data_IF_998749131660
#
_entry.id   IF_998749131660
#
_cell.length_a   1.000
_cell.length_b   1.000
_cell.length_c   1.000
_cell.angle_alpha   90.00
_cell.angle_beta   90.00
_cell.angle_gamma   90.00
#
_symmetry.space_group_name_H-M   'P 1'
#
loop_
_entity.id
_entity.type
_entity.pdbx_description
1 polymer ?
#
# COMPACT_ATOMS: atom_id res chain seq x y z
N UNK A 1 -19.36 -13.85 -4.84
CA UNK A 1 -18.80 -12.76 -5.34
C UNK A 1 -18.22 -11.81 -4.39
N UNK A 2 -18.21 -12.40 -2.86
CA UNK A 2 -17.67 -12.11 -1.92
C UNK A 2 -16.92 -12.80 -1.32
N UNK A 3 -16.92 -14.49 -1.38
CA UNK A 3 -16.13 -15.18 -1.18
C UNK A 3 -14.72 -15.13 -2.11
N UNK A 4 -14.54 -14.37 -3.56
CA UNK A 4 -14.06 -14.22 -4.73
C UNK A 4 -13.22 -13.12 -4.48
N UNK A 5 -13.61 -11.72 -3.92
CA UNK A 5 -12.85 -10.65 -3.75
C UNK A 5 -12.30 -10.80 -2.40
N UNK A 6 -12.91 -11.61 -1.36
CA UNK A 6 -12.31 -11.89 -0.26
C UNK A 6 -10.96 -12.77 -0.31
N UNK A 7 -10.79 -13.60 -0.86
CA UNK A 7 -9.93 -14.96 -1.21
C UNK A 7 -8.82 -13.52 -2.56
N UNK A 8 -8.92 -12.95 -3.64
CA UNK A 8 -8.12 -11.66 -4.09
C UNK A 8 -7.80 -11.29 -3.63
N UNK A 9 -7.89 -10.11 -2.56
CA UNK A 9 -7.70 -9.14 -1.17
C UNK A 9 -6.21 -9.70 -0.57
N UNK A 10 -6.75 -11.13 0.33
CA UNK A 10 -5.95 -12.39 0.66
C UNK A 10 -4.51 -12.73 -0.18
N UNK A 11 -4.86 -13.16 -1.40
CA UNK A 11 -3.63 -13.76 -2.26
C UNK A 11 -3.16 -12.28 -2.51
N UNK A 12 -3.36 -10.98 -2.75
CA UNK A 12 -2.59 -9.91 -2.91
C UNK A 12 -2.36 -9.18 -1.86
N UNK A 13 -2.55 -9.52 -0.42
CA UNK A 13 -2.46 -8.37 0.70
C UNK A 13 -0.95 -8.12 0.73
N UNK A 14 -0.18 -9.27 0.36
CA UNK A 14 1.53 -8.73 0.57
C UNK A 14 2.00 -7.66 -0.41
N UNK A 15 1.28 -7.78 -1.35
CA UNK A 15 1.70 -6.88 -2.61
C UNK A 15 1.50 -5.21 -2.08
N UNK A 16 0.46 -4.83 -1.34
CA UNK A 16 0.38 -3.48 -0.72
C UNK A 16 -0.39 -3.77 0.71
N UNK A 17 -0.44 -4.25 1.85
CA UNK A 17 -1.02 -4.43 2.90
C UNK A 17 -1.96 -3.22 3.36
N UNK A 18 -1.32 -1.91 2.89
CA UNK A 18 -2.23 -0.73 3.80
C UNK A 18 -3.09 -0.78 2.67
N UNK A 19 -3.16 -0.93 1.15
CA UNK A 19 -4.39 -1.16 0.26
C UNK A 19 -5.29 -1.76 0.73
N UNK A 20 -4.41 -3.44 0.56
CA UNK A 20 -6.19 -4.75 1.02
C UNK A 20 -6.31 -4.06 1.72
N UNK A 21 -6.00 -3.58 2.73
CA UNK A 21 -6.40 -3.96 4.78
C UNK A 21 -7.58 -2.58 4.04
N UNK A 22 -7.40 -1.43 3.65
CA UNK A 22 -8.74 -0.55 3.49
C UNK A 22 -9.53 -1.30 2.82
N UNK A 23 -9.12 -2.28 1.53
CA UNK A 23 -10.29 -2.87 0.67
C UNK A 23 -11.39 -3.59 1.73
N UNK A 24 -10.55 -4.89 2.71
CA UNK A 24 -11.28 -5.58 3.66
C UNK A 24 -11.84 -4.96 4.54
N UNK A 25 -11.40 -4.05 5.02
CA UNK A 25 -12.39 -3.48 6.09
C UNK A 25 -13.74 -2.30 5.32
N UNK A 26 -13.92 -2.29 3.97
CA UNK A 26 -15.09 -1.64 2.91
C UNK A 26 -15.34 -2.73 2.72
N UNK A 27 -15.37 -3.96 2.30
CA UNK A 27 -15.96 -5.52 2.19
C UNK A 27 -16.52 -5.54 3.57
N UNK A 28 -16.16 -5.65 4.63
CA UNK A 28 -16.58 -6.15 5.62
C UNK A 28 -17.97 -5.44 5.87
N UNK A 29 -18.01 -3.68 6.03
CA UNK A 29 -18.87 -2.77 6.01
C UNK A 29 -19.81 -3.00 5.03
N UNK A 30 -19.65 -3.26 4.14
CA UNK A 30 -21.11 -3.57 3.35
C UNK A 30 -21.84 -5.16 3.74
N UNK A 31 -20.99 -5.84 3.89
CA UNK A 31 -21.32 -7.08 4.57
C UNK A 31 -22.70 -6.92 5.85
N UNK A 32 -22.06 -6.08 6.55
CA UNK A 32 -22.76 -5.92 7.95
C UNK A 32 -24.10 -4.83 7.90
N UNK A 33 -23.82 -3.89 6.43
CA UNK A 33 -24.83 -2.94 6.26
C UNK A 33 -25.69 -4.02 5.41
N UNK A 34 -25.72 -5.07 4.46
CA UNK A 34 -26.72 -6.10 3.92
C UNK A 34 -27.10 -6.53 4.73
N UNK A 35 -26.10 -7.23 5.88
CA UNK A 35 -27.25 -7.79 7.14
C UNK A 35 -28.09 -7.25 8.01
N UNK A 36 -27.53 -5.65 7.86
CA UNK A 36 -28.57 -5.04 8.77
C UNK A 36 -29.72 -4.56 8.25
N UNK A 37 -30.30 -5.09 7.15
CA UNK A 37 -30.65 -4.48 6.01
C UNK A 37 -31.00 -3.09 5.65
N UNK A 38 -29.81 -2.32 5.67
CA UNK A 38 -29.52 -0.73 5.34
C UNK A 38 -29.51 -0.67 3.85
N UNK A 39 -28.92 -1.62 3.23
CA UNK A 39 -28.82 -2.00 1.64
C UNK A 39 -29.46 -3.20 1.27
N UNK A 40 -30.16 -2.77 0.01
CA UNK A 40 -30.64 -4.09 -0.90
C UNK A 40 -29.85 -4.31 -1.59
N UNK A 41 -30.12 -5.43 -2.52
CA UNK A 41 -29.11 -6.76 -3.07
C UNK A 41 -28.14 -5.72 -4.48
N UNK A 42 -29.52 -4.56 -4.74
CA UNK A 42 -28.75 -4.43 -5.72
C UNK A 42 -27.99 -3.00 -5.27
N UNK A 43 -27.63 -2.60 -4.28
CA UNK A 43 -26.62 -1.57 -3.91
C UNK A 43 -25.50 -2.10 -3.30
N UNK A 44 -25.81 -3.13 -2.62
CA UNK A 44 -24.73 -4.43 -2.15
C UNK A 44 -23.75 -4.77 -3.66
N UNK A 45 -24.85 -5.08 -4.94
CA UNK A 45 -23.79 -5.40 -5.81
C UNK A 45 -23.03 -4.61 -6.70
N UNK A 46 -23.43 -3.40 -6.71
CA UNK A 46 -22.73 -1.96 -6.68
C UNK A 46 -21.67 -1.72 -6.22
N UNK A 47 -21.48 -1.58 -4.97
CA UNK A 47 -20.68 -1.65 -3.50
C UNK A 47 -19.41 -2.57 -3.79
N UNK A 48 -19.79 -3.94 -4.23
CA UNK A 48 -18.85 -4.73 -4.63
C UNK A 48 -18.27 -5.14 -5.84
N UNK A 49 -18.70 -4.18 -6.96
CA UNK A 49 -18.19 -4.04 -8.43
C UNK A 49 -17.25 -2.97 -8.30
N UNK A 50 -17.58 -1.60 -7.42
CA UNK A 50 -16.35 -0.75 -6.97
C UNK A 50 -15.55 -1.20 -6.21
N UNK A 51 -15.28 -2.29 -5.40
CA UNK A 51 -14.21 -2.64 -4.65
C UNK A 51 -13.25 -3.64 -6.07
N UNK A 52 -13.98 -4.25 -6.78
CA UNK A 52 -13.19 -4.78 -7.80
C UNK A 52 -12.44 -4.05 -8.54
N UNK A 53 -12.97 -2.69 -8.90
CA UNK A 53 -13.11 -1.49 -9.98
C UNK A 53 -11.52 -1.16 -9.24
N UNK A 54 -11.67 -1.37 -7.88
CA UNK A 54 -10.53 -0.30 -7.61
C UNK A 54 -9.22 -1.25 -7.60
N UNK A 55 -9.63 -2.48 -7.16
CA UNK A 55 -8.21 -3.74 -7.24
C UNK A 55 -7.73 -4.06 -8.79
N UNK A 56 -8.27 -3.39 -10.25
CA UNK A 56 -8.04 -3.50 -11.18
C UNK A 56 -7.20 -2.90 -11.31
N UNK A 57 -7.36 -1.23 -11.03
CA UNK A 57 -6.95 -0.03 -11.49
C UNK A 57 -6.12 0.58 -10.80
N UNK A 58 -5.55 0.00 -9.70
CA UNK A 58 -4.33 -0.10 -8.94
C UNK A 58 -2.85 0.31 -9.98
N UNK A 59 -2.96 0.04 -11.06
CA UNK A 59 -1.44 0.09 -12.12
C UNK A 59 -1.96 1.50 -12.57
N UNK A 60 -3.37 1.72 -12.92
CA UNK A 60 -3.55 3.44 -13.05
C UNK A 60 -3.61 4.63 -12.70
N UNK A 61 -3.46 4.52 -11.01
CA UNK A 61 -3.11 5.27 -10.03
C UNK A 61 -1.82 5.42 -9.61
N UNK A 62 -1.10 4.17 -10.10
CA UNK A 62 0.37 4.50 -9.83
C UNK A 62 0.87 5.47 -11.37
N UNK A 63 0.45 5.33 -12.33
CA UNK A 63 1.11 5.72 -13.56
C UNK A 63 -0.17 7.15 -13.39
N UNK A 64 -1.13 7.27 -13.00
CA UNK A 64 -1.79 9.08 -12.73
C UNK A 64 -0.91 9.62 -11.58
N UNK A 65 0.02 9.12 -10.92
CA UNK A 65 0.95 9.04 -10.02
C UNK A 65 2.37 9.34 -10.64
N UNK A 66 2.59 8.86 -11.47
CA UNK A 66 4.34 8.83 -11.87
C UNK A 66 5.04 7.95 -11.24
N UNK A 67 4.52 7.49 -10.60
CA UNK A 67 5.34 6.22 -10.02
C UNK A 67 4.84 4.61 -10.08
N UNK A 68 6.00 3.91 -10.28
CA UNK A 68 5.84 2.61 -10.12
C UNK A 68 4.59 1.90 -8.93
N UNK A 69 4.61 0.56 -8.86
CA UNK A 69 3.54 -0.44 -8.28
C UNK A 69 4.27 -0.63 -7.27
N UNK A 70 5.69 -0.80 -7.32
CA UNK A 70 6.26 -1.25 -6.01
C UNK A 70 6.25 0.21 -5.08
N UNK A 71 6.67 1.09 -6.04
CA UNK A 71 7.11 2.91 -5.25
C UNK A 71 5.61 3.11 -4.54
N UNK A 72 4.18 2.98 -4.96
CA UNK A 72 3.11 3.04 -4.67
C UNK A 72 2.66 2.42 -3.09
N UNK A 73 3.00 1.19 -3.62
CA UNK A 73 2.91 0.50 -2.30
C UNK A 73 3.91 0.95 -0.81
N UNK A 74 5.39 1.45 -1.41
CA UNK A 74 6.20 1.67 -0.17
C UNK A 74 5.48 2.77 0.24
N UNK A 75 4.76 3.82 -0.61
CA UNK A 75 4.34 5.53 -0.45
C UNK A 75 3.00 5.18 0.82
N UNK A 76 2.40 4.33 0.25
CA UNK A 76 0.83 3.75 1.02
C UNK A 76 1.37 3.71 2.60
N UNK A 77 2.40 2.42 2.47
CA UNK A 77 2.97 2.06 4.00
C UNK A 77 3.51 2.99 4.90
N UNK A 78 4.41 3.97 4.22
CA UNK A 78 5.27 5.01 4.73
C UNK A 78 3.60 6.26 5.31
N UNK A 79 2.71 6.38 4.33
CA UNK A 79 1.75 7.52 4.64
C UNK A 79 0.85 7.22 6.02
N UNK A 80 0.59 6.12 5.93
CA UNK A 80 0.15 5.63 7.14
C UNK A 80 -1.64 5.85 7.39
N UNK A 81 -1.87 6.89 6.96
CA UNK A 81 -3.42 7.47 7.05
C UNK A 81 -4.38 6.99 5.61
N UNK A 82 -5.15 6.01 6.10
CA UNK A 82 -5.86 5.97 4.96
C UNK A 82 -6.08 5.89 3.62
N UNK A 83 -5.49 5.56 3.29
CA UNK A 83 -5.28 5.44 1.14
C UNK A 83 -6.89 5.07 0.73
N UNK A 84 -7.75 4.51 1.75
CA UNK A 84 -9.44 4.16 1.38
C UNK A 84 -9.65 4.41 0.89
N UNK A 85 -9.76 5.95 0.91
CA UNK A 85 -10.71 7.02 -0.15
C UNK A 85 -10.45 8.26 -0.51
N UNK A 86 -8.84 8.57 -0.71
CA UNK A 86 -8.58 9.62 -1.62
C UNK A 86 -7.65 9.33 -3.14
N UNK A 87 -7.20 8.11 -3.37
CA UNK A 87 -6.84 8.07 -4.45
C UNK A 87 -7.58 7.75 -5.66
N UNK A 88 -8.75 7.03 -5.47
CA UNK A 88 -9.51 6.67 -6.56
C UNK A 88 -10.97 7.96 -6.70
N UNK A 89 -10.53 9.10 -6.20
CA UNK A 89 -11.28 9.83 -6.25
C UNK A 89 -10.67 11.42 -7.02
N UNK A 90 -9.97 11.23 -7.85
CA UNK A 90 -9.01 11.64 -8.76
C UNK A 90 -9.89 12.23 -10.06
N UNK A 91 -11.15 12.06 -10.32
CA UNK A 91 -12.04 11.67 -11.37
C UNK A 91 -12.65 12.98 -11.43
N UNK A 92 -13.15 13.60 -10.37
CA UNK A 92 -13.98 14.52 -10.11
C UNK A 92 -14.15 15.82 -8.55
N UNK A 93 -13.29 16.25 -9.13
CA UNK A 93 -13.65 17.47 -7.89
C UNK A 93 -12.90 17.45 -6.66
N UNK A 94 -11.99 18.07 -6.42
CA UNK A 94 -10.95 18.88 -5.04
C UNK A 94 -9.62 17.49 -4.88
N UNK A 95 -9.13 18.18 -5.70
CA UNK A 95 -7.71 17.69 -5.35
C UNK A 95 -7.34 18.65 -3.97
N UNK A 96 -7.60 17.46 -2.71
CA UNK A 96 -6.51 18.99 -1.13
C UNK A 96 -5.21 18.34 -1.89
N UNK A 97 -4.94 19.34 -2.24
CA UNK A 97 -3.43 19.91 -2.64
C UNK A 97 -3.17 20.34 -0.81
N UNK A 98 -1.74 19.41 -0.08
CA UNK A 98 -1.76 19.37 1.08
C UNK A 98 0.09 19.15 0.86
N UNK A 99 0.33 20.07 1.36
CA UNK A 99 2.41 19.95 0.71
C UNK A 99 3.17 19.20 1.72
N UNK A 100 2.47 18.21 2.14
CA UNK A 100 2.39 17.08 3.07
C UNK A 100 2.63 15.34 2.33
N UNK A 101 2.39 15.84 1.46
CA UNK A 101 2.42 14.43 0.68
C UNK A 101 3.57 14.05 -0.32
N UNK A 102 4.20 15.20 -1.20
CA UNK A 102 5.32 15.10 -1.33
C UNK A 102 6.61 14.63 -0.60
N UNK A 103 7.19 14.92 0.80
CA UNK A 103 7.75 14.28 1.11
C UNK A 103 7.78 12.57 1.51
N UNK A 104 6.50 12.28 1.55
CA UNK A 104 6.34 10.36 1.55
C UNK A 104 6.94 10.32 0.25
N UNK A 105 6.59 10.45 -1.04
CA UNK A 105 6.26 9.94 -2.37
C UNK A 105 8.09 9.93 -2.49
N UNK A 106 8.80 11.62 -1.89
CA UNK A 106 10.24 10.95 -2.41
C UNK A 106 10.46 10.19 -1.43
N UNK A 107 10.54 9.83 -0.23
CA UNK A 107 10.98 9.02 0.99
C UNK A 107 10.15 7.82 0.29
N UNK A 108 9.88 7.04 -0.11
CA UNK A 108 9.20 5.70 -0.48
C UNK A 108 10.73 5.60 -1.93
N UNK A 109 10.42 6.81 -2.66
CA UNK A 109 11.23 6.57 -4.15
C UNK A 109 12.50 6.36 -3.56
N UNK A 110 13.33 7.35 -2.88
CA UNK A 110 15.07 7.12 -2.29
C UNK A 110 14.57 5.93 -1.56
N UNK A 111 14.21 5.33 -0.22
CA UNK A 111 14.40 3.75 -0.20
C UNK A 111 14.50 2.91 -0.90
N UNK A 112 13.11 2.77 -1.93
CA UNK A 112 13.40 1.95 -2.94
C UNK A 112 14.57 1.84 -3.66
N UNK A 113 15.14 3.28 -4.55
CA UNK A 113 16.32 3.11 -5.25
C UNK A 113 17.49 2.57 -4.20
N UNK A 114 17.82 2.64 -3.03
CA UNK A 114 18.81 2.58 -2.22
C UNK A 114 18.18 0.49 -1.89
N UNK A 115 17.00 -0.20 -2.07
CA UNK A 115 16.81 -1.09 -2.00
C UNK A 115 17.49 -1.85 -3.05
N UNK A 116 16.85 -1.50 -3.97
CA UNK A 116 17.14 -1.99 -5.33
C UNK A 116 18.96 -1.76 -5.59
N UNK A 117 19.85 -1.02 -5.16
CA UNK A 117 21.24 -1.15 -5.36
C UNK A 117 21.38 -2.57 -4.32
N UNK A 118 20.65 -2.80 -3.50
CA UNK A 118 21.30 -3.90 -2.68
C UNK A 118 20.52 -5.24 -2.89
N UNK A 119 19.48 -5.14 -3.15
CA UNK A 119 18.98 -6.33 -4.09
C UNK A 119 19.09 -7.07 -4.76
N UNK A 120 20.42 -7.60 -4.85
CA UNK A 120 20.97 -8.11 -6.08
C UNK A 120 20.52 -10.24 -5.91
N UNK A 121 20.38 -10.85 -6.74
CA UNK A 121 20.33 -12.36 -6.99
C UNK A 121 20.22 -12.74 -5.40
N UNK A 122 19.56 -13.96 -4.97
CA UNK A 122 19.23 -14.35 -3.69
C UNK A 122 19.53 -13.53 -2.05
N UNK A 123 19.49 -12.19 -2.66
CA UNK A 123 19.74 -11.11 -1.57
C UNK A 123 19.06 -11.79 -0.29
N UNK A 124 17.65 -12.19 -0.43
CA UNK A 124 16.35 -12.76 0.21
C UNK A 124 16.76 -14.00 1.71
N UNK A 125 18.04 -14.51 0.86
CA UNK A 125 18.79 -15.22 2.05
C UNK A 125 20.22 -15.03 2.72
N UNK A 126 20.84 -13.50 2.29
CA UNK A 126 21.75 -13.10 2.57
C UNK A 126 21.51 -12.50 3.66
N UNK A 127 21.71 -13.13 5.15
CA UNK A 127 21.82 -11.66 6.19
C UNK A 127 22.50 -10.38 6.41
N UNK A 128 23.96 -10.15 5.42
CA UNK A 128 24.62 -9.39 5.53
C UNK A 128 24.07 -7.89 4.47
N UNK A 129 23.03 -8.31 3.95
CA UNK A 129 22.43 -7.80 2.54
C UNK A 129 21.30 -7.39 3.49
N UNK A 130 20.54 -8.44 4.11
CA UNK A 130 19.12 -7.74 4.65
C UNK A 130 19.56 -6.71 5.95
N UNK A 131 20.43 -7.14 6.57
CA UNK A 131 21.20 -6.33 7.64
C UNK A 131 21.46 -4.55 6.75
N UNK A 132 22.66 -4.79 5.75
CA UNK A 132 22.39 -3.41 5.07
C UNK A 132 20.96 -3.07 4.89
N UNK A 133 20.43 -3.08 4.37
CA UNK A 133 18.89 -3.13 4.48
C UNK A 133 18.39 -2.22 4.83
N UNK A 134 18.21 -3.21 5.87
CA UNK A 134 16.90 -2.54 7.36
C UNK A 134 18.23 -1.26 7.65
N UNK A 135 19.34 -1.23 7.40
CA UNK A 135 20.07 -0.06 8.20
C UNK A 135 19.58 0.95 7.45
N UNK A 136 20.16 0.81 5.85
CA UNK A 136 19.10 1.97 5.02
C UNK A 136 17.77 2.91 4.99
N UNK A 137 16.73 1.60 5.58
CA UNK A 137 15.76 1.93 5.84
C UNK A 137 15.39 2.49 6.86
N UNK A 138 16.14 2.56 8.16
CA UNK A 138 16.35 2.69 9.26
C UNK A 138 16.89 4.59 9.42
N UNK A 139 17.95 4.36 8.28
CA UNK A 139 18.66 6.05 7.93
C UNK A 139 17.70 6.94 6.98
N UNK A 140 16.92 6.25 6.10
CA UNK A 140 16.06 7.29 5.82
C UNK A 140 14.95 7.80 6.51
N UNK A 141 14.31 6.89 7.08
CA UNK A 141 13.22 7.06 8.52
C UNK A 141 13.73 8.04 8.99
N UNK A 142 14.71 8.04 9.86
CA UNK A 142 15.71 8.65 10.64
C UNK A 142 15.53 10.47 10.01
N UNK A 143 16.07 10.09 8.80
CA UNK A 143 16.40 11.43 8.17
C UNK A 143 15.08 12.40 8.29
N UNK A 144 13.90 11.15 7.55
CA UNK A 144 12.38 12.35 7.59
C UNK A 144 11.78 12.03 8.57
N UNK A 145 12.76 12.32 9.79
CA UNK A 145 11.77 12.43 11.37
C UNK A 145 10.75 11.84 11.82
N UNK A 146 10.69 10.39 11.28
CA UNK A 146 10.07 9.36 11.93
C UNK A 146 10.41 9.09 13.90
N UNK A 147 9.56 9.28 14.71
CA UNK A 147 9.93 8.73 16.25
C UNK A 147 10.82 7.07 15.96
N UNK A 148 11.42 7.38 17.17
CA UNK A 148 12.06 5.66 17.33
C UNK A 148 11.27 4.63 17.61
N UNK A 149 9.65 5.04 18.03
CA UNK A 149 9.17 3.70 18.11
C UNK A 149 8.47 3.45 17.27
N UNK A 150 8.17 4.18 15.96
CA UNK A 150 7.42 4.28 14.66
C UNK A 150 8.40 3.20 13.93
N UNK A 151 10.06 3.63 13.97
CA UNK A 151 10.92 3.38 13.12
C UNK A 151 11.06 1.57 13.10
N UNK A 152 11.34 1.05 14.15
CA UNK A 152 11.41 -0.41 14.06
C UNK A 152 10.28 -0.99 13.35
N UNK A 153 9.13 -0.73 14.13
CA UNK A 153 7.86 -1.47 12.96
C UNK A 153 7.70 -1.15 11.66
N UNK A 154 8.05 -0.03 11.10
CA UNK A 154 7.79 0.40 9.54
C UNK A 154 8.87 -0.18 9.21
N UNK A 155 10.41 -0.33 9.45
CA UNK A 155 11.49 -1.34 9.56
C UNK A 155 10.97 -2.04 8.60
N UNK A 156 10.38 -2.91 9.53
CA UNK A 156 10.45 -4.55 9.46
C UNK A 156 9.00 -4.52 8.51
N UNK A 157 8.12 -4.07 8.29
CA UNK A 157 6.70 -3.93 7.25
C UNK A 157 7.33 -3.35 6.02
N UNK A 158 8.35 -2.50 5.83
CA UNK A 158 9.25 -1.86 4.77
C UNK A 158 10.03 -3.35 4.20
N UNK A 159 10.79 -3.99 5.16
CA UNK A 159 11.91 -5.04 4.70
C UNK A 159 10.31 -6.47 3.92
N UNK A 160 9.57 -6.88 4.86
CA UNK A 160 8.26 -7.71 4.10
C UNK A 160 8.43 -7.77 2.97
N UNK A 161 7.91 -6.29 2.84
CA UNK A 161 7.36 -5.67 1.36
C UNK A 161 8.09 -5.64 0.14
N UNK A 162 9.63 -5.32 1.03
CA UNK A 162 10.88 -5.48 -0.14
C UNK A 162 11.07 -6.84 -0.49
N UNK A 163 11.19 -7.91 0.55
CA UNK A 163 11.02 -9.53 -0.19
C UNK A 163 9.72 -9.70 -1.08
N UNK A 164 8.73 -9.14 -1.04
CA UNK A 164 7.49 -9.67 -2.15
C UNK A 164 7.66 -8.98 -3.47
N UNK A 165 8.17 -7.77 -3.57
CA UNK A 165 8.13 -6.95 -4.83
C UNK A 165 10.03 -6.70 -5.31
N UNK A 166 10.75 -6.85 -4.38
CA UNK A 166 12.75 -7.19 -5.27
C UNK A 166 12.91 -8.42 -5.01
N UNK A 167 12.11 -9.14 -4.79
CA UNK A 167 12.99 -10.47 -3.90
C UNK A 167 12.43 -11.83 -5.25
N UNK A 168 12.29 -11.30 -6.41
CA UNK A 168 11.59 -12.14 -7.30
C UNK A 168 13.25 -12.36 -8.34
#
# INVERSE_FOLDING_TARGET
>A
MEHAIRHEISVRFEEDPVFYQSLKEKLEKIIEEKRLERIDAARQLKLLQTIKDEMINVHKVAETMGISETELAFYNLLSKEDTGTGILKAGEGQAPYGEEKEPEKELAGLILESLEKLAVIDWIHKEDLQRQMRRQIKRHLRAAGYKLDEIEPLTTELMELSRVRLGR
#
